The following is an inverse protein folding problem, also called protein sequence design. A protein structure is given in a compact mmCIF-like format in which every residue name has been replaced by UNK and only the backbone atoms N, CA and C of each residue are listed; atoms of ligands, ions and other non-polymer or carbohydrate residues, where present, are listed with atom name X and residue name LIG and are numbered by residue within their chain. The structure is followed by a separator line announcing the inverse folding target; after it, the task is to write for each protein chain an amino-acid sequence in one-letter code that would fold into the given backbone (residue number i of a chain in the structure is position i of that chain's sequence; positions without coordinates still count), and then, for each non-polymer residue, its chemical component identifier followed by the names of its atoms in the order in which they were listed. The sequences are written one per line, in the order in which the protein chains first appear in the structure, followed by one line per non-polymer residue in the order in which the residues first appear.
data_IF_871888098169
#
_entry.id   IF_871888098169
#
_cell.length_a   1.000
_cell.length_b   1.000
_cell.length_c   1.000
_cell.angle_alpha   90.00
_cell.angle_beta   90.00
_cell.angle_gamma   90.00
#
_symmetry.space_group_name_H-M   'P 1'
#
loop_
_entity.id
_entity.type
_entity.pdbx_description
1 polymer ?
#
# COMPACT_ATOMS: atom_id res chain seq x y z
N UNK A 1 7.54 0.89 19.41
CA UNK A 1 7.01 0.17 18.28
C UNK A 1 5.27 0.38 18.01
N UNK A 2 4.84 1.40 17.15
CA UNK A 2 3.42 2.06 16.53
C UNK A 2 2.92 0.97 14.93
N UNK A 3 3.38 0.26 14.71
CA UNK A 3 2.82 0.03 13.51
C UNK A 3 1.90 -1.15 13.47
N UNK A 4 0.75 -1.10 13.20
CA UNK A 4 -0.34 -2.33 14.03
C UNK A 4 -0.72 -2.38 11.90
N UNK A 5 -0.55 -2.03 10.96
CA UNK A 5 -0.93 -2.84 9.81
C UNK A 5 -1.10 -4.10 10.04
N UNK A 6 -2.80 -4.22 9.86
CA UNK A 6 -3.32 -5.64 9.77
C UNK A 6 -3.49 -6.39 11.30
N UNK A 7 -3.05 -5.85 12.47
CA UNK A 7 -3.64 -5.64 13.30
C UNK A 7 -4.66 -5.48 14.15
N UNK A 8 -5.35 -4.84 13.33
CA UNK A 8 -6.92 -3.91 13.88
C UNK A 8 -7.96 -5.52 14.18
N UNK A 9 -8.93 -5.04 14.92
CA UNK A 9 -10.14 -5.76 14.97
C UNK A 9 -10.63 -6.19 13.98
N UNK A 10 -11.10 -7.36 13.40
CA UNK A 10 -12.76 -7.40 12.25
C UNK A 10 -13.55 -6.32 12.22
N UNK A 11 -13.67 -5.90 11.13
CA UNK A 11 -14.22 -4.69 10.95
C UNK A 11 -14.07 -3.51 10.63
N UNK A 12 -12.66 -3.36 11.04
CA UNK A 12 -12.15 -2.16 10.28
C UNK A 12 -10.75 -2.16 9.24
N UNK A 13 -11.04 -1.38 8.03
CA UNK A 13 -10.89 -0.75 6.97
C UNK A 13 -9.29 -0.21 7.20
N UNK A 14 -8.16 -0.76 6.84
CA UNK A 14 -6.80 0.02 6.96
C UNK A 14 -6.29 0.57 5.97
N UNK A 15 -5.74 1.65 6.13
CA UNK A 15 -4.78 2.14 4.60
C UNK A 15 -3.42 1.32 4.67
N UNK A 16 -3.39 0.71 3.59
CA UNK A 16 -2.47 0.29 3.20
C UNK A 16 -0.79 0.92 2.32
N UNK A 17 -0.18 1.29 3.45
CA UNK A 17 0.87 2.12 2.88
C UNK A 17 2.04 1.24 2.12
N UNK A 18 2.23 -0.08 2.62
CA UNK A 18 2.59 -1.17 1.99
C UNK A 18 2.15 -1.54 0.29
N UNK A 19 0.82 -1.10 0.00
CA UNK A 19 -0.01 -1.11 -1.37
C UNK A 19 0.83 -0.25 -1.74
N UNK A 20 0.82 1.36 -1.16
CA UNK A 20 1.45 2.24 -1.76
C UNK A 20 2.53 2.18 -2.65
N UNK A 21 3.59 1.86 -1.56
CA UNK A 21 4.90 2.21 -1.95
C UNK A 21 5.38 0.99 -2.47
N UNK A 22 4.94 -0.46 -2.71
CA UNK A 22 4.97 -1.03 -3.55
C UNK A 22 5.20 -0.73 -4.96
N UNK A 23 3.95 -0.47 -5.25
CA UNK A 23 3.10 -0.03 -6.67
C UNK A 23 3.64 1.27 -7.34
N UNK A 24 4.63 2.41 -6.42
CA UNK A 24 5.40 3.29 -6.73
C UNK A 24 6.18 2.75 -7.53
N UNK A 25 7.21 1.91 -6.31
CA UNK A 25 8.96 1.26 -6.51
C UNK A 25 8.41 0.57 -7.86
N UNK A 26 7.50 -0.35 -7.76
CA UNK A 26 7.13 -1.19 -9.69
C UNK A 26 7.46 0.20 -10.86
N UNK A 27 6.31 1.23 -10.23
CA UNK A 27 6.19 1.90 -12.00
C UNK A 27 7.47 2.95 -11.64
N UNK A 28 8.03 2.90 -10.65
CA UNK A 28 9.50 3.65 -10.81
C UNK A 28 10.71 2.86 -11.66
N UNK A 29 10.21 1.62 -11.69
CA UNK A 29 11.13 0.99 -12.24
C UNK A 29 12.41 0.02 -11.20
N UNK A 30 12.04 0.49 -10.12
CA UNK A 30 12.88 -0.52 -9.00
C UNK A 30 12.97 -2.38 -9.15
N UNK A 31 14.23 -2.51 -9.40
CA UNK A 31 14.31 -4.31 -9.36
C UNK A 31 14.03 -4.55 -8.07
N UNK A 32 13.42 -6.35 -8.46
CA UNK A 32 12.93 -7.46 -7.58
C UNK A 32 11.27 -6.68 -6.63
N UNK A 33 11.02 -6.43 -7.49
CA UNK A 33 9.13 -5.66 -7.08
C UNK A 33 7.99 -6.55 -7.65
N UNK A 34 8.54 -7.21 -8.73
CA UNK A 34 6.90 -8.00 -8.84
C UNK A 34 6.76 -8.82 -8.29
N UNK A 35 7.23 -9.81 -7.43
CA UNK A 35 6.89 -10.41 -6.00
C UNK A 35 5.81 -10.10 -5.34
N UNK A 36 6.30 -8.85 -4.71
CA UNK A 36 5.58 -7.87 -3.69
C UNK A 36 4.68 -7.31 -4.73
N UNK A 37 4.72 -6.98 -5.49
CA UNK A 37 3.79 -5.89 -6.33
C UNK A 37 2.83 -6.59 -6.64
N UNK A 38 2.54 -8.31 -7.36
CA UNK A 38 1.80 -9.84 -6.98
C UNK A 38 1.21 -9.67 -5.62
N UNK A 39 1.69 -9.91 -4.74
CA UNK A 39 1.01 -9.89 -3.09
C UNK A 39 0.00 -8.95 -3.17
N UNK A 40 0.39 -7.43 -3.84
CA UNK A 40 -0.58 -5.99 -3.20
C UNK A 40 -1.55 -6.21 -4.26
N UNK A 41 -1.37 -7.01 -5.49
CA UNK A 41 -3.13 -6.72 -6.10
C UNK A 41 -3.37 -7.74 -6.03
N UNK A 42 -3.55 -9.12 -5.21
CA UNK A 42 -4.26 -10.11 -4.69
C UNK A 42 -4.48 -9.65 -3.69
N UNK A 43 -5.23 -8.05 -3.29
CA UNK A 43 -5.45 -8.08 -1.99
C UNK A 43 -4.76 -7.93 -0.54
N UNK A 44 -3.64 -8.03 -0.70
CA UNK A 44 -3.00 -7.92 0.13
C UNK A 44 -2.72 -8.93 1.08
N UNK A 45 -3.24 -10.30 0.81
CA UNK A 45 -3.77 -11.71 1.53
C UNK A 45 -3.09 -11.64 2.28
N UNK A 46 -1.01 -12.13 2.20
CA UNK A 46 -0.42 -11.45 3.25
C UNK A 46 -0.49 -11.11 4.37
N UNK A 47 -1.29 -10.13 4.54
CA UNK A 47 -1.56 -9.07 5.70
C UNK A 47 -2.88 -9.03 5.84
N UNK A 48 -4.22 -9.02 4.87
CA UNK A 48 -5.52 -8.96 5.18
C UNK A 48 -6.03 -10.12 5.25
N UNK A 49 -5.92 -11.44 4.76
CA UNK A 49 -6.02 -12.93 4.79
C UNK A 49 -6.08 -13.48 6.33
N UNK A 50 -6.37 -12.68 7.47
CA UNK A 50 -5.95 -13.35 9.12
C UNK A 50 -7.57 -13.42 9.31
N UNK A 51 -8.16 -13.95 10.42
CA UNK A 51 -8.88 -13.73 11.42
C UNK A 51 -10.17 -13.11 11.09
N UNK A 52 -10.74 -14.06 9.80
CA UNK A 52 -11.20 -13.77 8.87
C UNK A 52 -11.72 -12.48 8.19
N UNK A 53 -10.98 -11.76 7.98
CA UNK A 53 -10.87 -10.35 7.16
C UNK A 53 -11.17 -10.36 5.96
N UNK A 54 -12.26 -9.82 5.71
CA UNK A 54 -12.31 -10.01 3.78
C UNK A 54 -11.18 -8.46 2.87
N UNK A 55 -11.00 -9.30 1.68
CA UNK A 55 -9.92 -8.56 1.32
C UNK A 55 -10.61 -6.48 0.83
N UNK A 56 -11.60 -6.38 1.54
CA UNK A 56 -12.19 -5.05 1.35
C UNK A 56 -11.38 -4.63 3.53
N UNK A 57 -10.94 -5.10 4.16
CA UNK A 57 -10.19 -4.61 4.85
C UNK A 57 -8.51 -3.69 4.71
N UNK A 58 -8.69 -3.72 3.04
CA UNK A 58 -7.38 -3.16 2.79
C UNK A 58 -7.76 -1.76 1.92
N UNK A 59 -7.43 -0.45 2.56
CA UNK A 59 -7.73 0.61 1.75
C UNK A 59 -6.40 0.81 1.16
N UNK A 60 -6.48 0.33 -0.56
CA UNK A 60 -4.90 0.44 -1.53
C UNK A 60 -5.14 2.31 -1.98
N UNK A 61 -4.50 2.71 -1.83
CA UNK A 61 -4.21 4.01 -2.49
C UNK A 61 -2.81 4.40 -2.87
N UNK A 62 -2.71 5.20 -4.10
CA UNK A 62 -1.59 5.59 -4.45
C UNK A 62 -0.73 7.24 -3.89
N UNK A 63 -1.87 7.76 -3.49
CA UNK A 63 -1.63 9.41 -3.20
C UNK A 63 -2.73 9.48 -1.86
N UNK A 64 -2.08 10.28 -1.01
CA UNK A 64 -2.81 10.77 -0.26
C UNK A 64 -3.43 12.32 0.00
N UNK A 65 -3.65 13.25 0.85
CA UNK A 65 -3.16 14.72 1.21
C UNK A 65 -2.04 14.80 2.16
N UNK A 66 -1.57 13.95 2.40
CA UNK A 66 -0.12 13.82 3.31
C UNK A 66 0.78 13.16 1.92
N UNK A 67 0.88 14.62 1.37
CA UNK A 67 2.51 14.10 0.39
C UNK A 67 2.56 14.49 -0.93
N UNK A 68 2.95 14.22 -1.97
CA UNK A 68 3.13 14.17 -3.14
C UNK A 68 1.26 14.14 -4.10
N UNK A 69 0.98 14.89 -4.75
CA UNK A 69 -0.17 14.88 -5.54
C UNK A 69 0.39 13.50 -6.81
N UNK A 70 -0.72 13.01 -7.41
CA UNK A 70 -0.63 12.30 -8.22
C UNK A 70 0.42 12.79 -9.73
N UNK A 71 0.05 13.96 -9.93
CA UNK A 71 0.95 14.65 -10.77
C UNK A 71 2.34 15.09 -10.29
N UNK A 72 2.57 15.74 -9.23
CA UNK A 72 3.79 15.72 -8.64
C UNK A 72 4.76 14.67 -8.55
N UNK A 73 4.48 13.50 -8.11
CA UNK A 73 4.90 11.97 -8.16
C UNK A 73 5.64 11.27 -9.27
N UNK A 74 5.01 12.13 -10.26
CA UNK A 74 5.44 11.78 -11.52
C UNK A 74 6.66 12.99 -12.00
N UNK A 75 6.68 14.37 -11.76
CA UNK A 75 6.96 15.29 -11.74
C UNK A 75 8.18 15.54 -10.94
N UNK A 76 8.49 15.73 -9.86
CA UNK A 76 9.74 15.77 -9.30
C UNK A 76 10.41 14.60 -8.19
N UNK A 77 11.30 14.87 -8.04
CA UNK A 77 12.11 13.81 -7.35
C UNK A 77 12.17 14.26 -5.97
N UNK A 78 12.57 15.67 -5.72
CA UNK A 78 12.18 15.93 -3.99
C UNK A 78 11.69 16.67 -3.88
N UNK A 79 11.13 16.88 -2.38
CA UNK A 79 9.99 17.72 -2.04
C UNK A 79 10.53 19.20 -1.67
N UNK A 80 9.96 19.92 -2.68
CA UNK A 80 9.85 21.72 -2.04
C UNK A 80 9.63 21.98 -0.72
#
# INVERSE_FOLDING_TARGET
CGYQVGGFPPGWMEWNDKFRDTVRAFWKGDEGQLADFAARMTASGNMFNQRGRRPQASVNFITAHDGFTLHDLVSYNDKH
#
